data_IF_425562019906
#
_entry.id   IF_425562019906
#
_cell.length_a   1.000
_cell.length_b   1.000
_cell.length_c   1.000
_cell.angle_alpha   90.00
_cell.angle_beta   90.00
_cell.angle_gamma   90.00
#
_symmetry.space_group_name_H-M   'P 1'
#
loop_
_entity.id
_entity.type
_entity.pdbx_description
1 polymer ?
#
# COMPACT_ATOMS: atom_id res chain seq x y z
N UNK A 1 -17.93 7.70 -2.75
CA UNK A 1 -18.35 6.53 -2.14
C UNK A 1 -19.34 5.65 -3.40
N UNK A 2 -18.45 4.55 -3.25
CA UNK A 2 -18.84 3.17 -4.25
C UNK A 2 -19.37 2.52 -3.02
N UNK A 3 -20.77 1.88 -2.27
CA UNK A 3 -21.11 0.72 -2.18
C UNK A 3 -21.18 -0.17 -3.27
N UNK A 4 -20.37 -1.19 -3.40
CA UNK A 4 -20.34 -2.57 -4.42
C UNK A 4 -21.61 -3.71 -3.54
N UNK A 5 -22.72 -3.32 -3.48
CA UNK A 5 -23.56 -5.00 -3.54
C UNK A 5 -23.50 -5.59 -4.46
N UNK A 6 -22.88 -6.88 -4.87
CA UNK A 6 -23.62 -7.93 -5.69
C UNK A 6 -22.37 -9.15 -5.54
N UNK A 7 -23.28 -10.13 -5.18
CA UNK A 7 -23.15 -11.84 -5.21
C UNK A 7 -22.64 -12.26 -6.85
N UNK A 8 -21.50 -12.58 -6.86
CA UNK A 8 -21.67 -13.84 -7.72
C UNK A 8 -20.37 -14.52 -7.82
N UNK A 9 -20.05 -16.24 -7.96
CA UNK A 9 -19.37 -16.47 -7.71
C UNK A 9 -18.40 -17.21 -8.91
N UNK A 10 -17.20 -17.20 -9.09
CA UNK A 10 -16.71 -18.37 -10.18
C UNK A 10 -15.42 -18.82 -9.73
N UNK A 11 -14.98 -19.86 -10.26
CA UNK A 11 -13.43 -20.47 -9.78
C UNK A 11 -12.54 -20.63 -10.99
N UNK A 12 -11.77 -20.46 -10.43
CA UNK A 12 -10.56 -20.85 -11.19
C UNK A 12 -9.11 -21.62 -10.79
N UNK A 13 -8.78 -22.13 -11.33
CA UNK A 13 -7.87 -22.88 -10.65
C UNK A 13 -6.07 -22.62 -10.20
N UNK A 14 -6.02 -23.65 -9.90
CA UNK A 14 -4.53 -23.24 -8.88
C UNK A 14 -2.93 -23.30 -10.07
N UNK A 15 -2.37 -22.48 -9.77
CA UNK A 15 -0.92 -23.09 -10.06
C UNK A 15 0.25 -21.88 -9.63
N UNK A 16 1.00 -21.54 -8.54
CA UNK A 16 2.43 -21.71 -8.27
C UNK A 16 2.65 -20.55 -6.71
N UNK A 17 3.53 -21.19 -6.52
CA UNK A 17 3.99 -20.62 -5.39
C UNK A 17 5.30 -19.46 -5.69
N UNK A 18 4.79 -18.13 -5.53
CA UNK A 18 5.62 -16.85 -5.00
C UNK A 18 5.47 -16.61 -3.82
N UNK A 19 6.62 -17.15 -2.53
CA UNK A 19 7.07 -16.31 -1.68
C UNK A 19 6.88 -14.78 -1.58
N UNK A 20 6.56 -14.25 -2.05
CA UNK A 20 6.17 -12.58 -1.46
C UNK A 20 6.44 -12.73 0.06
N UNK A 21 7.80 -12.11 0.87
CA UNK A 21 7.99 -11.33 2.00
C UNK A 21 8.01 -10.08 2.39
N UNK A 22 6.87 -10.29 3.46
CA UNK A 22 6.00 -8.80 3.79
C UNK A 22 6.72 -7.46 4.09
N UNK A 23 6.60 -6.74 2.90
CA UNK A 23 7.48 -5.29 3.46
C UNK A 23 6.31 -5.30 4.83
N UNK A 24 7.37 -4.79 6.07
CA UNK A 24 6.92 -4.73 7.06
C UNK A 24 6.91 -2.87 7.48
N UNK A 25 5.74 -2.49 6.91
CA UNK A 25 4.74 -1.24 7.58
C UNK A 25 3.37 -0.90 7.42
N UNK A 26 3.28 -1.33 8.40
CA UNK A 26 1.61 -1.49 9.18
C UNK A 26 1.83 -0.15 10.06
N UNK A 27 1.26 0.84 9.88
CA UNK A 27 0.56 2.18 10.64
C UNK A 27 -0.69 1.95 10.93
N UNK A 28 -0.17 1.62 12.33
CA UNK A 28 -1.76 1.17 12.91
C UNK A 28 -2.25 2.45 14.14
N UNK A 29 -2.56 3.55 13.30
CA UNK A 29 -3.76 4.83 14.07
C UNK A 29 -4.53 3.59 14.74
N UNK A 30 -4.41 3.58 16.35
CA UNK A 30 -5.24 3.16 17.26
C UNK A 30 -5.91 3.89 17.74
N UNK A 31 -7.96 4.06 17.59
CA UNK A 31 -8.13 4.83 18.67
C UNK A 31 -8.87 4.01 19.53
N UNK A 32 -9.47 4.46 20.79
CA UNK A 32 -9.14 3.30 21.67
C UNK A 32 -10.57 2.75 22.23
N UNK A 33 -10.01 1.49 22.07
CA UNK A 33 -11.33 0.35 22.99
C UNK A 33 -11.99 -0.63 21.45
N UNK A 34 -12.15 -1.74 21.87
CA UNK A 34 -12.57 -2.91 21.04
C UNK A 34 -11.62 -3.37 19.59
N UNK A 35 -10.12 -3.55 19.92
CA UNK A 35 -9.36 -4.12 18.96
C UNK A 35 -9.38 -5.42 19.55
N UNK A 36 -10.20 -6.31 19.03
CA UNK A 36 -9.94 -8.03 19.11
C UNK A 36 -8.11 -8.51 18.14
N UNK A 37 -7.89 -8.68 19.23
CA UNK A 37 -6.11 -8.71 18.28
C UNK A 37 -6.14 -9.29 17.26
N UNK A 38 -6.33 -10.51 17.19
CA UNK A 38 -6.85 -12.42 16.59
C UNK A 38 -7.82 -11.60 15.60
N UNK A 39 -9.07 -10.91 15.88
CA UNK A 39 -9.99 -10.84 14.77
C UNK A 39 -8.83 -9.78 13.27
N UNK A 40 -7.76 -8.89 14.03
CA UNK A 40 -7.35 -7.99 13.33
C UNK A 40 -5.86 -8.53 12.45
N UNK A 41 -5.62 -9.78 13.03
CA UNK A 41 -4.36 -11.02 12.87
C UNK A 41 -5.10 -11.33 11.29
N UNK A 42 -6.23 -12.07 11.84
CA UNK A 42 -6.88 -12.82 10.41
C UNK A 42 -7.33 -11.86 9.44
N UNK A 43 -8.04 -10.93 9.73
CA UNK A 43 -8.61 -10.04 8.33
C UNK A 43 -6.67 -9.52 7.48
N UNK A 44 -5.81 -9.52 8.29
CA UNK A 44 -4.78 -8.98 7.11
C UNK A 44 -4.17 -10.30 7.27
N UNK A 45 -4.03 -11.27 7.29
CA UNK A 45 -3.75 -12.76 6.66
C UNK A 45 -4.11 -12.94 5.55
N UNK A 46 -5.53 -12.58 5.50
CA UNK A 46 -6.51 -12.87 4.46
C UNK A 46 -6.33 -11.83 2.92
N UNK A 47 -6.20 -10.63 3.73
CA UNK A 47 -6.05 -9.79 2.84
C UNK A 47 -4.38 -10.16 1.90
N UNK A 48 -3.68 -10.18 2.92
CA UNK A 48 -2.32 -10.56 2.07
C UNK A 48 -2.38 -12.05 1.15
N UNK A 49 -3.05 -12.77 1.57
CA UNK A 49 -3.74 -14.16 0.75
C UNK A 49 -4.14 -13.78 -0.81
N UNK A 50 -4.81 -13.01 -0.68
CA UNK A 50 -5.51 -12.54 -1.56
C UNK A 50 -4.58 -11.62 -2.39
N UNK A 51 -3.63 -10.79 -1.87
CA UNK A 51 -2.67 -10.42 -2.45
C UNK A 51 -2.13 -10.96 -3.15
N UNK A 52 -1.26 -12.02 -2.68
CA UNK A 52 -0.46 -12.99 -3.07
C UNK A 52 -1.20 -13.70 -4.30
N UNK A 53 -1.96 -14.01 -4.35
CA UNK A 53 -3.19 -14.98 -5.30
C UNK A 53 -3.78 -13.98 -6.19
N UNK A 54 -3.64 -13.34 -6.13
CA UNK A 54 -3.79 -12.20 -7.56
C UNK A 54 -2.85 -11.48 -8.32
N UNK A 55 -1.30 -11.44 -7.39
CA UNK A 55 -0.37 -10.55 -7.82
C UNK A 55 0.00 -8.99 -7.42
N UNK A 56 -1.03 -8.97 -6.52
CA UNK A 56 -0.87 -7.34 -6.19
C UNK A 56 0.13 -7.00 -4.96
N UNK A 57 0.41 -5.71 -5.28
CA UNK A 57 1.23 -5.58 -3.70
C UNK A 57 0.13 -4.77 -2.50
N UNK A 58 0.54 -4.70 -1.24
CA UNK A 58 -0.27 -4.00 -0.11
C UNK A 58 0.65 -2.66 0.08
N UNK A 59 -0.09 -1.70 -0.01
CA UNK A 59 0.50 -0.55 0.19
C UNK A 59 0.13 -0.11 1.75
N UNK A 60 -1.00 -0.23 1.98
CA UNK A 60 -1.52 0.10 3.15
C UNK A 60 -3.10 -0.80 3.25
N UNK A 61 -3.15 -1.51 4.86
CA UNK A 61 -4.58 -2.05 4.96
C UNK A 61 -4.84 -1.70 6.16
N UNK A 62 -6.05 -1.13 6.67
CA UNK A 62 -6.27 -0.71 7.79
C UNK A 62 -7.98 -0.99 8.51
N UNK A 63 -7.74 -2.08 9.43
CA UNK A 63 -9.16 -2.50 9.96
C UNK A 63 -9.23 -1.62 10.93
N UNK A 64 -10.50 -0.88 10.98
CA UNK A 64 -11.14 0.45 11.58
C UNK A 64 -12.08 -0.59 12.97
N UNK A 65 -12.39 -0.40 13.77
CA UNK A 65 -14.09 -0.62 14.27
C UNK A 65 -14.51 0.71 14.63
N UNK A 66 -15.52 0.31 14.63
CA UNK A 66 -17.06 1.36 15.02
C UNK A 66 -18.09 0.89 15.52
N UNK A 67 -17.93 0.23 16.59
CA UNK A 67 -18.77 -0.55 17.53
C UNK A 67 -19.33 -1.46 16.89
N UNK A 68 -20.36 -2.01 16.37
CA UNK A 68 -20.90 -2.84 15.49
C UNK A 68 -19.89 -3.26 14.39
N UNK A 69 -19.98 -1.90 13.28
CA UNK A 69 -19.41 -1.89 12.36
C UNK A 69 -18.39 -1.94 12.12
N UNK A 70 -17.48 -2.83 11.42
CA UNK A 70 -16.03 -2.36 10.88
C UNK A 70 -15.84 -2.09 9.45
N UNK A 71 -14.76 -1.24 9.54
CA UNK A 71 -14.68 -0.75 8.29
C UNK A 71 -12.99 -1.30 7.81
N UNK A 72 -12.66 -2.17 6.57
CA UNK A 72 -11.65 -2.73 6.49
C UNK A 72 -11.13 -2.00 4.99
N UNK A 73 -10.06 -0.99 5.30
CA UNK A 73 -9.88 -0.24 4.20
C UNK A 73 -8.23 -0.62 3.24
N UNK A 74 -8.18 -0.93 2.34
CA UNK A 74 -7.21 -1.90 1.28
C UNK A 74 -6.91 -0.64 0.50
N UNK A 75 -5.33 -0.59 0.31
CA UNK A 75 -4.73 -0.09 -0.38
C UNK A 75 -3.67 -0.82 -1.41
N UNK A 76 -4.21 -1.28 -3.01
CA UNK A 76 -3.71 -1.86 -3.28
C UNK A 76 -2.40 -1.48 -4.49
N UNK A 77 -1.41 -2.13 -4.47
CA UNK A 77 -0.25 -1.78 -5.54
C UNK A 77 0.24 -2.52 -6.96
N UNK A 78 0.71 -2.38 -7.69
CA UNK A 78 1.20 -3.70 -8.74
C UNK A 78 2.31 -2.47 -9.58
N UNK A 79 2.74 -3.59 -10.17
CA UNK A 79 4.39 -3.11 -11.08
C UNK A 79 3.78 -2.33 -12.35
N UNK A 80 2.34 -2.71 -12.69
CA UNK A 80 1.71 -1.76 -13.55
C UNK A 80 0.30 -0.74 -12.87
N UNK A 81 -0.14 0.84 -13.50
CA UNK A 81 -0.94 0.68 -12.78
C UNK A 81 -2.10 0.77 -12.65
N UNK A 82 -2.72 0.60 -11.48
CA UNK A 82 -3.99 0.17 -10.94
C UNK A 82 -4.93 0.87 -11.58
N UNK A 83 -5.75 -0.39 -12.10
CA UNK A 83 -6.87 0.12 -12.39
C UNK A 83 -8.32 -0.28 -11.64
N UNK A 84 -9.75 0.53 -12.16
CA UNK A 84 -10.78 0.09 -11.27
C UNK A 84 -11.15 -1.21 -10.89
N UNK A 85 -11.01 -2.34 -12.33
CA UNK A 85 -11.42 -3.74 -12.67
C UNK A 85 -10.13 -4.23 -12.02
N UNK A 86 -9.00 -4.15 -11.51
CA UNK A 86 -8.08 -4.64 -10.59
C UNK A 86 -8.74 -4.23 -9.31
N UNK A 87 -9.21 -3.61 -8.84
CA UNK A 87 -9.59 -2.83 -7.10
C UNK A 87 -11.04 -3.65 -7.31
N UNK A 88 -12.19 -3.84 -8.10
CA UNK A 88 -12.96 -4.50 -7.66
C UNK A 88 -12.54 -6.03 -7.65
N UNK A 89 -12.22 -6.51 -9.11
CA UNK A 89 -11.43 -8.23 -8.84
C UNK A 89 -10.98 -8.27 -7.25
N UNK A 90 -10.00 -7.74 -6.58
CA UNK A 90 -9.31 -7.51 -5.20
C UNK A 90 -10.59 -7.45 -4.09
N UNK A 91 -11.56 -6.42 -4.37
CA UNK A 91 -12.59 -6.08 -3.64
C UNK A 91 -13.40 -7.21 -3.25
N UNK A 92 -13.99 -7.91 -4.74
CA UNK A 92 -14.65 -9.25 -4.73
C UNK A 92 -14.44 -10.54 -3.83
N UNK A 93 -12.89 -10.74 -4.53
CA UNK A 93 -12.45 -12.02 -3.82
C UNK A 93 -12.12 -11.55 -1.92
N UNK A 94 -11.91 -10.29 -1.78
CA UNK A 94 -11.47 -10.36 -0.09
C UNK A 94 -12.81 -10.32 0.09
N UNK A 95 -13.52 -10.11 0.01
CA UNK A 95 -15.27 -9.73 0.67
C UNK A 95 -15.23 -11.25 0.78
N UNK A 96 -15.82 -11.84 -0.21
CA UNK A 96 -15.65 -13.64 -0.57
C UNK A 96 -15.14 -14.40 0.37
N UNK A 97 -14.01 -14.29 0.66
CA UNK A 97 -13.38 -14.77 1.81
C UNK A 97 -13.27 -14.48 3.01
N UNK A 98 -13.79 -12.95 3.10
CA UNK A 98 -14.24 -12.72 4.75
C UNK A 98 -15.37 -13.63 4.94
N UNK A 99 -16.18 -13.38 4.11
CA UNK A 99 -17.78 -13.89 4.39
C UNK A 99 -17.61 -15.17 4.43
N UNK A 100 -16.92 -16.10 4.14
CA UNK A 100 -16.57 -17.21 4.07
C UNK A 100 -16.23 -17.56 5.30
N UNK A 101 -15.44 -16.85 5.93
CA UNK A 101 -14.40 -17.11 7.52
C UNK A 101 -15.40 -16.29 8.42
N UNK A 102 -16.18 -15.64 8.55
CA UNK A 102 -16.89 -15.29 9.07
C UNK A 102 -16.37 -14.59 10.24
N UNK A 103 -15.42 -14.07 9.94
CA UNK A 103 -14.38 -13.30 10.76
C UNK A 103 -15.26 -11.96 10.92
N UNK A 104 -15.65 -11.59 10.50
CA UNK A 104 -16.55 -9.60 10.82
C UNK A 104 -17.65 -9.84 10.40
N UNK A 105 -18.38 -10.26 11.34
CA UNK A 105 -19.88 -10.16 11.41
C UNK A 105 -21.06 -9.00 10.12
N UNK A 106 -20.19 -7.82 10.20
CA UNK A 106 -20.86 -6.63 9.72
C UNK A 106 -19.51 -5.42 9.13
N UNK A 107 -19.12 -5.53 8.25
CA UNK A 107 -18.47 -4.58 7.30
C UNK A 107 -18.60 -3.82 6.18
N UNK A 108 -17.60 -2.59 6.31
CA UNK A 108 -17.77 -2.16 4.72
C UNK A 108 -15.95 -1.80 4.07
N UNK A 109 -16.01 -2.54 2.97
CA UNK A 109 -14.83 -2.62 2.22
C UNK A 109 -14.91 -1.92 1.07
N UNK A 110 -13.26 -1.14 1.39
CA UNK A 110 -12.71 -0.22 0.62
C UNK A 110 -11.32 -0.45 0.02
N UNK A 111 -11.46 -0.47 -1.15
CA UNK A 111 -10.03 -0.84 -2.00
C UNK A 111 -9.99 -0.02 -2.56
N UNK A 112 -8.67 0.69 -2.98
CA UNK A 112 -8.55 1.37 -3.44
C UNK A 112 -6.75 1.71 -4.24
N UNK A 113 -6.57 2.71 -5.11
CA UNK A 113 -4.98 2.51 -5.55
C UNK A 113 -4.48 3.79 -4.30
N UNK A 114 -2.89 3.72 -4.38
CA UNK A 114 -2.29 4.69 -3.27
C UNK A 114 -2.20 6.53 -4.57
N UNK A 115 -3.15 6.34 -5.87
CA UNK A 115 -2.51 7.05 -6.18
C UNK A 115 -1.35 7.43 -6.64
N UNK A 116 -1.93 8.75 -7.54
CA UNK A 116 -0.59 9.25 -8.41
C UNK A 116 0.50 9.96 -7.35
N UNK A 117 0.05 11.01 -6.63
CA UNK A 117 0.95 10.95 -5.85
C UNK A 117 0.99 10.49 -4.22
N UNK A 118 1.69 9.08 -4.51
CA UNK A 118 1.90 8.52 -3.72
C UNK A 118 3.29 8.19 -2.58
N UNK A 119 3.16 8.41 -2.12
CA UNK A 119 4.16 8.33 -0.83
C UNK A 119 5.55 7.30 -0.57
N UNK A 120 6.87 7.66 -1.12
CA UNK A 120 7.29 6.66 -0.61
C UNK A 120 7.90 6.38 0.38
N UNK A 121 8.15 5.42 0.87
CA UNK A 121 8.58 5.19 2.35
C UNK A 121 9.68 3.85 2.98
N UNK A 122 10.20 3.46 1.45
CA UNK A 122 11.56 2.55 1.24
C UNK A 122 12.36 2.78 0.51
N UNK A 123 13.64 2.25 0.49
CA UNK A 123 15.04 2.97 -0.85
C UNK A 123 14.17 1.52 -1.88
N UNK A 124 13.06 0.68 -1.51
CA UNK A 124 12.80 -0.45 -2.30
C UNK A 124 12.20 0.39 -3.56
N UNK A 125 11.20 1.46 -2.72
CA UNK A 125 9.98 1.87 -3.72
C UNK A 125 11.29 2.89 -3.84
N UNK A 126 12.02 4.07 -3.99
CA UNK A 126 12.74 4.51 -4.82
C UNK A 126 13.36 3.85 -6.06
N UNK A 127 13.89 2.74 -5.90
CA UNK A 127 14.66 1.30 -6.68
C UNK A 127 13.14 1.03 -7.81
N UNK A 128 12.11 0.90 -7.00
CA UNK A 128 11.19 0.82 -8.11
C UNK A 128 10.67 1.90 -8.85
N UNK A 129 10.75 3.23 -8.59
CA UNK A 129 9.82 4.26 -9.96
C UNK A 129 11.46 5.35 -10.19
N UNK A 130 12.73 4.13 -10.10
CA UNK A 130 13.49 4.97 -10.86
C UNK A 130 13.02 5.75 -12.31
N UNK A 131 13.15 6.47 -12.29
CA UNK A 131 13.01 7.19 -13.72
C UNK A 131 11.57 8.26 -13.48
N UNK A 132 10.66 8.26 -12.55
CA UNK A 132 9.88 9.01 -12.06
C UNK A 132 10.22 10.65 -11.22
N UNK A 133 9.21 11.61 -11.44
CA UNK A 133 9.56 12.66 -10.83
C UNK A 133 9.28 12.51 -9.31
N UNK A 134 9.69 12.74 -8.43
CA UNK A 134 9.29 13.24 -7.07
C UNK A 134 9.81 14.40 -6.36
N UNK A 135 8.74 14.59 -5.29
CA UNK A 135 9.44 15.25 -4.29
C UNK A 135 9.66 15.13 -3.19
N UNK A 136 10.60 15.56 -2.31
CA UNK A 136 11.61 14.88 -1.24
C UNK A 136 12.28 16.28 -0.50
N UNK A 137 11.53 15.95 0.54
CA UNK A 137 11.65 16.53 1.92
C UNK A 137 12.76 16.39 2.78
N UNK A 138 14.00 16.75 3.22
CA UNK A 138 15.19 15.91 4.27
C UNK A 138 15.51 17.31 4.59
N UNK A 139 16.58 16.62 5.73
CA UNK A 139 17.21 17.35 6.30
C UNK A 139 18.75 17.36 5.94
N UNK A 140 19.24 18.70 5.54
CA UNK A 140 20.59 19.44 5.41
C UNK A 140 21.26 20.09 6.68
N UNK A 141 21.63 19.44 7.36
CA UNK A 141 22.33 19.92 8.84
C UNK A 141 21.11 20.25 9.39
N UNK A 142 20.94 21.41 10.15
CA UNK A 142 20.03 22.38 10.88
C UNK A 142 18.58 22.58 9.78
N UNK A 143 18.95 22.68 8.85
CA UNK A 143 17.75 22.80 7.44
C UNK A 143 16.89 21.88 7.16
N UNK A 144 15.90 22.29 6.96
CA UNK A 144 14.84 21.60 5.98
C UNK A 144 14.83 21.65 4.54
N UNK A 145 15.45 20.94 3.45
CA UNK A 145 15.57 21.37 2.43
C UNK A 145 14.29 20.70 1.43
N UNK A 146 14.00 21.17 0.18
CA UNK A 146 12.86 20.66 -0.50
C UNK A 146 13.71 20.38 -2.09
N UNK A 147 13.38 19.32 -2.54
CA UNK A 147 13.83 18.98 -3.95
C UNK A 147 12.89 18.37 -4.41
N UNK A 148 12.94 18.86 -5.76
CA UNK A 148 11.82 17.95 -6.52
C UNK A 148 12.55 17.71 -8.10
N UNK A 149 13.10 16.45 -8.29
CA UNK A 149 13.37 15.56 -9.11
C UNK A 149 13.10 14.66 -9.78
N UNK A 150 14.01 14.27 -10.79
CA UNK A 150 13.67 12.88 -11.36
C UNK A 150 14.63 12.10 -10.36
N UNK A 151 14.08 10.79 -9.80
CA UNK A 151 14.62 10.07 -9.11
C UNK A 151 15.70 9.14 -10.20
N UNK A 152 17.00 9.17 -10.12
CA UNK A 152 18.43 8.66 -10.95
C UNK A 152 18.76 7.01 -10.45
N UNK A 153 18.71 7.00 -9.46
CA UNK A 153 19.18 6.06 -8.89
C UNK A 153 19.21 5.95 -7.57
N UNK A 154 19.41 4.46 -6.80
CA UNK A 154 19.66 4.26 -5.40
C UNK A 154 20.92 3.51 -5.46
N UNK A 155 21.62 3.90 -4.23
CA UNK A 155 23.11 3.12 -4.28
C UNK A 155 23.40 2.58 -2.48
N UNK A 156 22.63 1.72 -2.25
CA UNK A 156 22.61 1.31 -0.65
C UNK A 156 21.66 1.91 -0.35
N UNK A 157 21.57 3.22 0.88
CA UNK A 157 20.72 3.99 1.45
C UNK A 157 20.90 5.57 0.68
N UNK A 158 21.76 6.07 -0.32
CA UNK A 158 21.59 6.91 -0.81
C UNK A 158 20.81 7.17 -1.61
N UNK A 159 19.97 8.07 -2.17
CA UNK A 159 19.05 8.46 -3.42
C UNK A 159 19.88 9.22 -3.89
N UNK A 160 19.55 9.29 -5.31
CA UNK A 160 20.11 10.37 -6.33
C UNK A 160 19.20 10.95 -7.03
N UNK A 161 18.55 11.95 -6.73
CA UNK A 161 17.55 13.00 -7.35
C UNK A 161 18.37 13.62 -8.39
N UNK A 162 17.70 13.86 -9.20
CA UNK A 162 18.01 14.76 -10.62
C UNK A 162 17.00 16.46 -10.56
N UNK A 163 17.81 17.49 -10.44
CA UNK A 163 17.09 18.50 -10.23
C UNK A 163 17.61 19.42 -11.26
N UNK A 164 16.85 19.56 -12.04
CA UNK A 164 17.77 20.25 -13.75
C UNK A 164 18.63 19.65 -14.66
N UNK A 165 20.04 20.09 -14.19
CA UNK A 165 21.72 19.08 -13.98
C UNK A 165 22.08 19.15 -13.37
N UNK A 166 21.43 19.40 -12.54
CA UNK A 166 22.25 18.87 -11.07
C UNK A 166 21.87 17.89 -10.34
N UNK A 167 22.80 16.47 -10.06
CA UNK A 167 22.24 15.47 -9.22
C UNK A 167 22.38 15.61 -7.70
N UNK A 168 21.94 15.38 -7.25
CA UNK A 168 21.83 15.51 -5.78
C UNK A 168 21.49 13.78 -4.97
N UNK A 169 22.65 13.46 -4.03
CA UNK A 169 22.70 12.72 -3.38
C UNK A 169 22.18 13.22 -1.98
N UNK A 170 21.01 12.09 -1.75
CA UNK A 170 20.25 12.39 -0.21
C UNK A 170 20.22 11.27 0.42
N UNK A 171 20.74 10.69 1.62
CA UNK A 171 20.20 9.65 2.33
C UNK A 171 19.21 9.80 2.96
N UNK A 172 18.30 8.38 2.75
CA UNK A 172 17.30 7.66 3.22
C UNK A 172 16.49 8.30 4.41
N UNK A 173 18.03 8.16 5.51
CA UNK A 173 17.66 8.08 7.25
C UNK A 173 17.43 9.74 7.10
N UNK A 174 17.94 10.79 6.44
CA UNK A 174 17.46 12.08 6.15
C UNK A 174 16.45 12.52 5.75
N UNK A 175 15.80 11.51 4.82
CA UNK A 175 14.63 12.25 4.60
C UNK A 175 13.02 11.99 5.46
N UNK A 176 12.30 13.34 5.35
CA UNK A 176 11.09 13.44 6.23
C UNK A 176 10.22 13.09 5.71
N UNK A 177 10.04 13.00 4.31
CA UNK A 177 8.57 12.35 3.64
C UNK A 177 9.80 12.82 1.71
N UNK A 178 8.93 11.64 1.42
CA UNK A 178 8.54 11.85 -0.31
C UNK A 178 7.48 11.64 -1.04
N UNK A 179 7.35 11.98 -2.08
CA UNK A 179 6.09 11.89 -3.05
C UNK A 179 6.24 11.89 -4.44
N UNK A 180 5.85 11.16 -5.12
CA UNK A 180 5.81 10.94 -6.22
C UNK A 180 5.35 12.24 -7.05
N UNK A 181 5.58 12.81 -8.20
CA UNK A 181 5.01 13.96 -8.42
C UNK A 181 5.03 13.22 -10.34
N UNK A 182 3.79 13.75 -10.84
CA UNK A 182 3.30 13.88 -12.09
C UNK A 182 3.59 14.93 -12.90
#
# INVERSE_FOLDING_TARGET
LWRCLFPFSLRLPADKERVVKPLSFFNVHSGPEMSNPAVRERVMETVMAVAGDLGYLIYEANLLFKGRNSSVVVRIDGHTPISHSDCEAFSRELSRRLDEAGILPEYSLEVSSPGLRRRLRSVEEFRRFRGSSAKVIFRDGDAQRVVKGKIEGVDGASISLRDGDDVLAVDFESIKSANLEL
#
